data_IF_682501106549
#
_entry.id   IF_682501106549
#
_cell.length_a   1.000
_cell.length_b   1.000
_cell.length_c   1.000
_cell.angle_alpha   90.00
_cell.angle_beta   90.00
_cell.angle_gamma   90.00
#
_symmetry.space_group_name_H-M   'P 1'
#
loop_
_entity.id
_entity.type
_entity.pdbx_description
1 polymer ?
#
# COMPACT_ATOMS: atom_id res chain seq x y z
N UNK A 1 -15.42 -6.59 17.33
CA UNK A 1 -14.42 -6.01 16.15
C UNK A 1 -13.36 -4.78 16.94
N UNK A 2 -11.82 -5.13 16.50
CA UNK A 2 -10.96 -3.73 16.64
C UNK A 2 -10.06 -4.14 16.28
N UNK A 3 -9.40 -2.98 15.52
CA UNK A 3 -8.21 -3.38 14.77
C UNK A 3 -6.79 -2.17 14.90
N UNK A 4 -5.94 -1.90 13.88
CA UNK A 4 -4.54 -1.16 14.44
C UNK A 4 -4.04 -1.73 15.47
N UNK A 5 -3.24 -1.56 16.02
CA UNK A 5 -2.33 -1.75 17.09
C UNK A 5 -3.05 -1.71 19.04
N UNK A 6 -3.11 -2.89 19.42
CA UNK A 6 -3.62 -3.39 20.32
C UNK A 6 -3.30 -2.38 21.65
N UNK A 7 -2.13 -1.61 21.26
CA UNK A 7 -2.02 -0.83 22.70
C UNK A 7 -2.99 0.82 22.60
N UNK A 8 -3.49 0.86 21.18
CA UNK A 8 -4.62 2.25 21.49
C UNK A 8 -6.02 1.42 21.88
N UNK A 9 -6.09 0.17 22.56
CA UNK A 9 -7.43 -0.51 22.83
C UNK A 9 -7.48 -0.91 24.07
N UNK A 10 -6.16 -0.38 25.05
CA UNK A 10 -5.69 -0.78 26.28
C UNK A 10 -6.81 -0.85 27.53
N UNK A 11 -7.79 0.14 27.29
CA UNK A 11 -9.37 0.06 28.01
C UNK A 11 -9.83 -1.14 27.69
N UNK A 12 -9.97 -1.79 26.66
CA UNK A 12 -10.68 -2.39 26.36
C UNK A 12 -9.97 -3.76 26.56
N UNK A 13 -9.10 -4.04 27.13
CA UNK A 13 -8.03 -5.18 27.33
C UNK A 13 -8.13 -5.14 29.10
N UNK A 14 -8.25 -3.82 29.27
CA UNK A 14 -8.32 -3.61 30.94
C UNK A 14 -10.02 -4.79 31.66
N UNK A 15 -10.99 -4.35 30.31
CA UNK A 15 -12.21 -4.83 30.70
C UNK A 15 -12.96 -6.08 29.94
N UNK A 16 -11.58 -6.79 29.93
CA UNK A 16 -11.92 -7.87 28.79
C UNK A 16 -12.48 -9.02 29.28
N UNK A 17 -12.15 -9.55 30.87
CA UNK A 17 -12.68 -10.25 31.45
C UNK A 17 -14.36 -9.82 31.61
N UNK A 18 -14.69 -8.88 31.72
CA UNK A 18 -16.52 -8.52 32.03
C UNK A 18 -16.85 -9.13 30.24
N UNK A 19 -16.23 -8.05 29.45
CA UNK A 19 -17.01 -7.78 28.37
C UNK A 19 -16.97 -9.42 27.47
N UNK A 20 -16.45 -10.33 27.37
CA UNK A 20 -16.12 -11.77 27.08
C UNK A 20 -17.10 -12.73 27.78
N UNK A 21 -18.08 -11.93 28.52
CA UNK A 21 -18.65 -12.63 29.27
C UNK A 21 -20.34 -12.49 28.43
N UNK A 22 -20.49 -11.87 27.60
CA UNK A 22 -21.34 -11.38 26.90
C UNK A 22 -20.96 -10.86 25.28
N UNK A 23 -19.51 -10.80 25.12
CA UNK A 23 -19.24 -10.19 23.67
C UNK A 23 -18.37 -10.31 23.81
N UNK A 24 -18.22 -11.30 22.50
CA UNK A 24 -16.39 -11.89 22.38
C UNK A 24 -15.68 -10.80 21.39
N UNK A 25 -14.48 -10.78 21.82
CA UNK A 25 -13.52 -9.94 21.37
C UNK A 25 -12.77 -10.09 20.27
N UNK A 26 -12.90 -9.81 19.08
CA UNK A 26 -12.20 -9.88 17.82
C UNK A 26 -11.15 -8.81 17.08
N UNK A 27 -10.09 -9.58 17.43
CA UNK A 27 -8.71 -8.62 16.75
C UNK A 27 -8.35 -8.76 15.22
N UNK A 28 -8.75 -7.80 14.08
CA UNK A 28 -8.15 -7.63 13.40
C UNK A 28 -6.65 -7.73 13.32
N UNK A 29 -5.84 -8.12 13.36
CA UNK A 29 -4.35 -7.95 13.13
C UNK A 29 -3.96 -7.44 11.47
N UNK A 30 -3.33 -6.34 12.21
CA UNK A 30 -2.46 -5.71 10.57
C UNK A 30 -0.87 -5.39 10.79
N UNK A 31 -0.46 -6.46 11.40
CA UNK A 31 0.69 -6.27 11.76
C UNK A 31 1.63 -6.52 10.57
N UNK A 32 2.22 -5.97 10.30
CA UNK A 32 3.07 -5.73 8.93
C UNK A 32 4.98 -5.66 9.24
N UNK A 33 5.55 -6.48 10.17
CA UNK A 33 6.77 -6.01 10.15
C UNK A 33 7.28 -7.43 11.06
N UNK A 34 9.00 -7.59 11.24
CA UNK A 34 8.91 -8.80 11.82
C UNK A 34 10.44 -8.00 12.46
N UNK A 35 10.86 -8.67 13.83
CA UNK A 35 10.38 -9.76 14.40
C UNK A 35 8.89 -10.03 15.01
N UNK A 36 8.72 -11.33 15.30
CA UNK A 36 7.45 -11.29 15.43
C UNK A 36 7.08 -10.44 17.00
N UNK A 37 5.79 -9.58 17.00
CA UNK A 37 5.63 -8.76 18.40
C UNK A 37 5.25 -9.65 19.98
N UNK A 38 6.42 -9.95 20.33
CA UNK A 38 6.21 -10.47 21.64
C UNK A 38 5.48 -10.03 22.60
N UNK A 39 5.69 -8.75 22.72
CA UNK A 39 4.92 -7.74 23.52
C UNK A 39 3.36 -7.76 23.11
N UNK A 40 3.14 -8.21 22.05
CA UNK A 40 1.69 -7.85 22.17
C UNK A 40 0.25 -9.55 22.20
N UNK A 41 1.92 -10.54 22.81
CA UNK A 41 1.39 -11.59 23.17
C UNK A 41 -0.06 -11.23 24.45
N UNK A 42 -0.26 -10.88 25.42
CA UNK A 42 -1.29 -11.10 26.14
C UNK A 42 -2.47 -10.30 25.53
N UNK A 43 -2.73 -9.82 24.32
CA UNK A 43 -3.60 -8.99 23.87
C UNK A 43 -4.34 -10.20 22.91
N UNK A 44 -3.36 -10.76 22.17
CA UNK A 44 -3.32 -11.73 21.25
C UNK A 44 -4.18 -12.76 22.15
N UNK A 45 -4.10 -13.24 23.30
CA UNK A 45 -4.51 -14.01 24.15
C UNK A 45 -5.92 -13.74 25.11
N UNK A 46 -5.92 -12.31 25.05
CA UNK A 46 -7.09 -12.02 25.46
C UNK A 46 -7.86 -11.64 24.38
N UNK A 47 -8.21 -12.17 22.90
CA UNK A 47 -9.03 -12.27 22.02
C UNK A 47 -9.34 -13.15 21.58
N UNK A 48 -10.97 -13.70 21.47
CA UNK A 48 -11.36 -14.65 21.41
C UNK A 48 -11.13 -15.29 19.56
N UNK A 49 -10.88 -14.04 18.67
CA UNK A 49 -10.13 -14.72 17.11
C UNK A 49 -9.64 -13.81 17.11
N UNK A 50 -8.28 -13.65 16.13
CA UNK A 50 -7.31 -13.15 15.09
C UNK A 50 -7.67 -13.22 14.21
N UNK A 51 -8.10 -12.18 13.22
CA UNK A 51 -8.10 -12.06 11.78
C UNK A 51 -6.76 -11.69 11.51
N UNK A 52 -6.26 -11.94 10.37
CA UNK A 52 -4.95 -11.59 9.77
C UNK A 52 -5.18 -11.19 8.52
N UNK A 53 -4.34 -9.46 8.40
CA UNK A 53 -4.14 -8.94 7.22
C UNK A 53 -3.51 -9.71 5.82
N UNK A 54 -2.29 -10.51 6.14
CA UNK A 54 -1.78 -10.81 5.35
C UNK A 54 -1.19 -12.49 5.90
N UNK A 55 -0.54 -13.14 4.84
CA UNK A 55 -0.11 -14.27 5.31
C UNK A 55 1.10 -14.04 6.41
N UNK A 56 1.49 -13.47 6.45
CA UNK A 56 2.39 -13.09 7.42
C UNK A 56 2.30 -12.99 8.53
N UNK A 57 1.23 -11.91 8.91
CA UNK A 57 0.56 -11.66 9.94
C UNK A 57 0.22 -13.32 9.99
N UNK A 58 -0.91 -14.03 9.41
CA UNK A 58 -1.57 -15.01 9.81
C UNK A 58 -0.54 -16.14 10.82
N UNK A 59 1.08 -16.62 10.05
CA UNK A 59 2.09 -16.98 10.60
C UNK A 59 2.69 -16.75 11.78
N UNK A 60 2.61 -15.26 11.53
CA UNK A 60 2.91 -14.49 13.22
C UNK A 60 2.32 -14.71 14.57
N UNK A 61 0.45 -14.54 13.83
CA UNK A 61 -0.37 -14.83 15.24
C UNK A 61 0.19 -16.47 15.33
N UNK A 62 0.03 -17.33 14.63
CA UNK A 62 0.28 -19.07 14.99
C UNK A 62 1.12 -19.30 16.08
N UNK A 63 2.37 -18.41 15.44
CA UNK A 63 3.91 -19.25 16.24
C UNK A 63 3.64 -18.55 17.84
N UNK A 64 2.87 -17.41 18.07
CA UNK A 64 2.57 -16.36 19.17
C UNK A 64 1.65 -17.48 19.89
N UNK A 65 0.71 -17.58 19.30
CA UNK A 65 -0.30 -18.46 20.08
C UNK A 65 -0.02 -19.56 20.38
N UNK A 66 0.78 -20.55 19.48
CA UNK A 66 1.05 -22.27 19.47
C UNK A 66 1.96 -22.61 20.73
N UNK A 67 2.53 -21.52 21.36
CA UNK A 67 2.87 -21.80 23.23
C UNK A 67 1.87 -21.88 24.17
N UNK A 68 0.98 -21.18 23.45
CA UNK A 68 -0.38 -21.20 24.39
C UNK A 68 -1.61 -22.03 24.39
N UNK A 69 -1.54 -23.05 23.31
CA UNK A 69 -2.92 -24.20 23.08
C UNK A 69 -4.12 -23.35 22.73
N UNK A 70 -4.29 -22.52 21.69
CA UNK A 70 -5.21 -22.40 20.98
C UNK A 70 -5.67 -23.01 20.05
N UNK A 71 -6.70 -22.92 19.76
CA UNK A 71 -7.47 -23.75 18.74
C UNK A 71 -7.00 -23.39 17.08
N UNK A 72 -7.56 -24.07 16.20
CA UNK A 72 -6.92 -23.38 15.09
C UNK A 72 -7.91 -22.37 14.51
N UNK A 73 -9.67 -22.65 14.91
CA UNK A 73 -10.56 -21.76 14.65
C UNK A 73 -10.14 -20.10 15.10
N UNK A 74 -9.60 -19.96 16.09
CA UNK A 74 -8.98 -18.53 16.75
C UNK A 74 -8.15 -17.87 15.71
N UNK A 75 -7.37 -18.16 15.20
CA UNK A 75 -6.51 -17.37 13.99
C UNK A 75 -7.05 -17.70 12.61
N UNK A 76 -7.39 -16.35 11.86
CA UNK A 76 -7.99 -16.94 10.10
C UNK A 76 -6.78 -15.75 9.76
N UNK A 77 -6.53 -16.08 7.93
CA UNK A 77 -6.55 -15.14 7.09
C UNK A 77 -7.41 -14.56 6.52
N UNK A 78 -7.45 -13.44 6.71
CA UNK A 78 -8.95 -12.51 6.56
C UNK A 78 -8.08 -11.15 5.61
N UNK A 79 -7.39 -11.03 4.36
CA UNK A 79 -6.94 -9.75 3.19
C UNK A 79 -8.50 -9.08 3.51
N UNK A 80 -7.62 -7.95 2.92
CA UNK A 80 -8.70 -6.54 2.75
C UNK A 80 -9.11 -6.88 1.21
N UNK A 81 -10.62 -5.87 1.33
CA UNK A 81 -11.04 -6.36 -0.25
C UNK A 81 -11.13 -4.84 -0.61
N UNK A 82 -11.11 -4.78 -1.60
CA UNK A 82 -11.63 -3.67 -2.78
C UNK A 82 -12.80 -3.58 -3.39
N UNK A 83 -13.33 -2.32 -3.37
CA UNK A 83 -14.52 -2.50 -3.79
C UNK A 83 -14.68 -1.65 -5.79
N UNK A 84 -15.42 -2.42 -6.54
CA UNK A 84 -15.17 -1.73 -7.96
C UNK A 84 -16.22 -0.92 -8.25
N UNK A 85 -16.58 0.09 -7.57
CA UNK A 85 -17.60 1.16 -7.54
C UNK A 85 -16.52 2.31 -6.77
N UNK A 86 -15.52 2.27 -6.85
CA UNK A 86 -14.25 2.75 -6.30
C UNK A 86 -13.25 3.15 -7.30
N UNK A 87 -12.33 1.59 -7.37
CA UNK A 87 -11.41 1.72 -8.36
C UNK A 87 -11.96 0.23 -9.24
N UNK A 88 -11.92 0.83 -10.65
CA UNK A 88 -12.07 -0.34 -12.44
C UNK A 88 -11.59 -0.38 -13.25
N UNK A 89 -10.75 -1.13 -13.63
CA UNK A 89 -10.58 -0.63 -15.34
C UNK A 89 -11.50 0.14 -16.05
N UNK A 90 -11.14 1.35 -16.72
CA UNK A 90 -11.72 2.34 -17.82
C UNK A 90 -11.55 1.15 -18.91
N UNK A 91 -12.87 0.90 -19.82
CA UNK A 91 -12.17 0.61 -20.93
C UNK A 91 -12.18 1.21 -22.20
N UNK A 92 -13.46 2.20 -22.11
CA UNK A 92 -13.12 3.27 -23.14
C UNK A 92 -12.54 4.77 -22.30
N UNK A 93 -10.93 4.60 -22.65
CA UNK A 93 -10.34 5.87 -22.26
C UNK A 93 -10.40 7.10 -22.87
N UNK A 94 -11.62 7.17 -24.32
CA UNK A 94 -12.09 8.09 -25.05
C UNK A 94 -12.67 8.99 -24.34
N UNK A 95 -13.67 8.60 -22.71
CA UNK A 95 -14.59 9.41 -22.19
C UNK A 95 -13.83 10.90 -21.87
N UNK A 96 -14.60 12.36 -22.10
CA UNK A 96 -14.11 13.43 -22.25
C UNK A 96 -13.78 13.92 -20.84
N UNK A 97 -14.34 13.03 -19.64
CA UNK A 97 -13.67 13.56 -17.81
C UNK A 97 -12.81 12.96 -17.96
N UNK A 98 -12.37 11.90 -18.13
CA UNK A 98 -11.13 10.84 -18.53
C UNK A 98 -10.09 11.80 -19.04
N UNK A 99 -10.39 12.67 -20.55
CA UNK A 99 -9.25 13.36 -21.15
C UNK A 99 -8.81 14.94 -20.72
N UNK A 100 -10.20 15.06 -19.93
CA UNK A 100 -10.35 15.98 -19.10
C UNK A 100 -9.50 16.18 -17.66
N UNK A 101 -9.54 15.04 -17.39
CA UNK A 101 -8.57 14.61 -15.75
C UNK A 101 -6.51 14.43 -16.01
N UNK A 102 -6.87 14.17 -17.65
CA UNK A 102 -5.20 13.95 -17.77
C UNK A 102 -4.75 15.16 -18.35
N UNK A 103 -5.15 15.61 -18.83
CA UNK A 103 -4.64 17.55 -19.54
C UNK A 103 -4.84 18.59 -18.66
N UNK A 104 -5.55 18.31 -17.18
CA UNK A 104 -5.62 18.84 -16.00
C UNK A 104 -4.09 18.76 -15.47
N UNK A 105 -4.01 17.32 -15.23
CA UNK A 105 -2.85 16.95 -14.91
C UNK A 105 -1.05 17.42 -15.59
N UNK A 106 -1.59 17.07 -16.95
CA UNK A 106 -0.71 17.22 -18.19
C UNK A 106 0.22 15.51 -18.53
N UNK A 107 -0.91 14.72 -17.98
CA UNK A 107 -0.31 13.73 -18.07
C UNK A 107 -1.03 13.06 -19.79
N UNK A 108 -1.59 13.44 -20.19
CA UNK A 108 -1.68 13.41 -21.49
C UNK A 108 -0.79 13.52 -22.39
N UNK A 109 0.63 13.95 -21.96
CA UNK A 109 1.90 14.34 -22.28
C UNK A 109 3.01 13.50 -22.60
N UNK A 110 2.79 12.54 -21.86
CA UNK A 110 3.36 11.40 -22.33
C UNK A 110 2.72 9.65 -21.93
N UNK A 111 3.80 9.51 -22.54
CA UNK A 111 3.18 7.61 -22.96
C UNK A 111 3.21 6.76 -21.74
N UNK A 112 4.24 6.59 -21.14
CA UNK A 112 4.42 5.66 -20.05
C UNK A 112 4.89 6.47 -18.63
N UNK A 113 4.05 6.17 -17.83
CA UNK A 113 3.28 6.91 -16.36
C UNK A 113 3.75 6.00 -15.49
N UNK A 114 4.81 5.89 -14.19
CA UNK A 114 4.95 5.97 -13.34
C UNK A 114 4.50 6.70 -11.92
N UNK A 115 3.27 5.67 -11.15
CA UNK A 115 2.58 6.05 -10.14
C UNK A 115 3.42 5.49 -8.93
N UNK A 116 3.52 6.69 -8.12
CA UNK A 116 3.76 6.32 -6.09
C UNK A 116 3.04 7.07 -6.07
N UNK A 117 1.96 6.39 -4.92
CA UNK A 117 1.09 6.70 -4.56
C UNK A 117 1.25 5.57 -3.06
N UNK A 118 1.62 6.72 -2.26
CA UNK A 118 1.81 6.62 -0.43
C UNK A 118 1.87 7.69 0.24
N UNK A 119 1.76 7.48 1.57
CA UNK A 119 2.24 8.50 1.96
C UNK A 119 3.21 8.70 2.55
N UNK A 120 3.89 10.07 2.46
CA UNK A 120 5.54 10.08 2.47
C UNK A 120 6.13 9.93 3.79
N UNK A 121 6.34 8.74 4.08
CA UNK A 121 7.29 8.47 5.58
C UNK A 121 7.96 7.48 4.94
N UNK A 122 8.91 7.52 6.41
CA UNK A 122 10.36 6.72 5.93
C UNK A 122 10.03 5.28 5.52
N UNK A 123 9.33 4.45 6.54
CA UNK A 123 9.01 3.09 5.65
C UNK A 123 8.38 2.54 4.23
N UNK A 124 7.68 4.02 3.67
CA UNK A 124 7.01 3.35 2.59
C UNK A 124 8.54 3.76 0.99
N UNK A 125 9.36 4.35 1.95
CA UNK A 125 10.97 4.47 1.02
C UNK A 125 10.76 5.36 -0.45
N UNK A 126 10.22 6.48 0.09
CA UNK A 126 10.09 7.24 -1.06
C UNK A 126 11.26 7.89 -2.20
N UNK A 127 12.36 8.23 -1.24
CA UNK A 127 13.66 8.84 -2.34
C UNK A 127 14.13 7.52 -3.30
N UNK A 128 14.06 6.29 -2.25
CA UNK A 128 14.74 5.10 -3.28
C UNK A 128 13.72 4.69 -4.52
N UNK A 129 12.49 4.79 -3.82
CA UNK A 129 11.62 5.06 -5.35
C UNK A 129 11.77 5.81 -6.82
N UNK A 130 12.60 7.07 -5.88
CA UNK A 130 12.90 8.19 -7.14
C UNK A 130 14.25 7.99 -7.82
N UNK A 131 15.23 7.32 -6.79
CA UNK A 131 16.01 7.04 -7.06
C UNK A 131 16.10 5.60 -8.17
N UNK A 132 15.08 4.94 -7.64
CA UNK A 132 14.67 3.56 -9.23
C UNK A 132 14.20 4.60 -10.53
N UNK A 133 13.42 5.45 -10.32
CA UNK A 133 12.95 6.22 -11.67
C UNK A 133 14.11 6.38 -12.45
N UNK A 134 15.43 7.34 -11.65
CA UNK A 134 16.67 7.98 -11.59
C UNK A 134 17.42 7.15 -13.13
N UNK A 135 17.43 5.22 -12.18
CA UNK A 135 18.40 4.45 -12.78
C UNK A 135 17.55 3.66 -14.22
N UNK A 136 16.25 3.91 -13.96
CA UNK A 136 15.34 3.47 -15.42
C UNK A 136 15.69 4.28 -16.56
N UNK A 137 15.22 6.00 -16.18
CA UNK A 137 15.46 6.77 -16.96
C UNK A 137 16.88 7.11 -17.72
N UNK A 138 18.05 6.48 -16.63
CA UNK A 138 19.77 6.37 -17.21
C UNK A 138 19.74 5.50 -18.41
N UNK A 139 18.66 4.45 -18.05
CA UNK A 139 19.34 3.26 -19.59
C UNK A 139 17.96 3.81 -20.42
N UNK A 140 17.61 4.50 -20.57
CA UNK A 140 16.07 4.91 -22.01
C UNK A 140 17.50 5.80 -22.99
N UNK A 141 16.91 5.75 -24.57
CA UNK A 141 17.40 6.74 -25.16
C UNK A 141 16.51 7.85 -24.92
N UNK A 142 16.96 9.55 -25.25
CA UNK A 142 16.43 10.56 -24.92
C UNK A 142 15.26 10.94 -25.60
N UNK A 143 14.57 9.70 -27.05
CA UNK A 143 13.42 9.88 -27.22
C UNK A 143 12.60 9.54 -26.09
N UNK A 144 13.15 8.07 -25.54
CA UNK A 144 12.39 7.37 -24.98
C UNK A 144 11.93 8.14 -23.40
N UNK A 145 12.89 8.86 -22.80
CA UNK A 145 13.23 9.57 -21.88
C UNK A 145 11.91 10.77 -21.76
N UNK A 146 12.02 11.26 -22.86
CA UNK A 146 10.36 12.04 -23.21
C UNK A 146 9.28 11.99 -22.92
N UNK A 147 8.89 10.57 -23.28
CA UNK A 147 8.07 9.90 -23.80
C UNK A 147 7.67 9.15 -22.12
N UNK A 148 8.42 9.38 -20.80
CA UNK A 148 8.28 8.72 -19.59
C UNK A 148 7.90 10.02 -18.61
N UNK A 149 7.33 9.17 -17.61
CA UNK A 149 6.43 10.70 -16.37
C UNK A 149 6.54 9.68 -15.11
N UNK A 150 7.18 10.44 -13.93
CA UNK A 150 7.33 10.09 -12.62
C UNK A 150 5.57 10.48 -12.34
N UNK A 151 4.27 10.01 -11.85
CA UNK A 151 3.38 10.51 -11.13
C UNK A 151 3.89 10.15 -9.60
N UNK A 152 3.60 11.71 -8.79
CA UNK A 152 4.07 11.80 -7.43
C UNK A 152 2.55 11.99 -6.97
N UNK A 153 1.82 10.95 -6.40
CA UNK A 153 0.59 11.39 -5.12
C UNK A 153 0.48 11.20 -4.15
N UNK A 154 1.11 12.21 -3.65
CA UNK A 154 1.28 12.38 -1.87
C UNK A 154 1.51 14.08 -1.55
N UNK A 155 1.51 14.32 -0.13
CA UNK A 155 1.99 15.38 0.25
C UNK A 155 3.43 15.31 0.45
N UNK A 156 3.87 16.52 -1.04
CA UNK A 156 5.77 16.77 -1.07
C UNK A 156 6.40 16.56 -0.03
N UNK A 157 5.86 17.10 1.67
CA UNK A 157 6.32 16.78 2.38
C UNK A 157 5.47 16.32 3.50
N UNK A 158 6.42 15.48 4.89
CA UNK A 158 5.55 15.18 5.51
C UNK A 158 6.69 15.00 6.83
N UNK A 159 6.23 15.21 8.19
CA UNK A 159 6.72 15.51 9.60
C UNK A 159 7.86 14.15 9.59
N UNK A 160 7.57 12.92 9.08
CA UNK A 160 7.75 11.54 9.35
C UNK A 160 8.39 11.16 8.40
N UNK A 161 8.83 11.70 7.17
CA UNK A 161 9.16 11.39 5.78
C UNK A 161 10.30 13.31 5.03
N UNK A 162 10.15 13.20 4.52
CA UNK A 162 11.29 14.32 3.55
C UNK A 162 10.56 15.18 2.64
N UNK A 163 11.27 15.71 2.63
CA UNK A 163 11.22 17.12 1.44
C UNK A 163 11.30 16.14 -0.33
N UNK A 164 10.09 15.64 -0.54
CA UNK A 164 10.05 15.07 -2.28
C UNK A 164 10.86 16.18 -3.03
N UNK A 165 10.25 17.57 -3.23
CA UNK A 165 10.29 18.19 -4.65
C UNK A 165 11.78 18.34 -3.56
N UNK A 166 12.51 18.45 -2.94
CA UNK A 166 13.96 19.17 -3.06
C UNK A 166 14.88 17.73 -3.49
N UNK A 167 14.54 16.58 -2.92
CA UNK A 167 14.88 15.00 -3.37
C UNK A 167 14.96 15.12 -5.30
N UNK A 168 13.63 15.38 -5.76
CA UNK A 168 13.37 15.27 -7.23
C UNK A 168 14.24 16.19 -7.91
N UNK A 169 14.19 17.72 -7.51
CA UNK A 169 15.25 18.33 -7.95
C UNK A 169 16.68 17.85 -7.97
N UNK A 170 17.16 17.39 -6.72
CA UNK A 170 18.54 17.14 -6.61
C UNK A 170 18.43 15.84 -8.05
N UNK A 171 17.66 14.64 -7.32
CA UNK A 171 18.14 13.28 -8.26
C UNK A 171 17.32 13.29 -9.82
N UNK A 172 16.35 14.05 -9.94
CA UNK A 172 15.93 13.98 -11.22
C UNK A 172 15.71 15.66 -11.98
N UNK A 173 17.35 16.25 -11.70
CA UNK A 173 16.52 17.78 -12.40
C UNK A 173 16.36 17.75 -14.17
N UNK A 174 16.86 16.64 -14.65
CA UNK A 174 15.99 16.55 -16.23
C UNK A 174 15.17 15.59 -16.67
N UNK A 175 14.86 15.05 -15.32
CA UNK A 175 13.52 14.00 -15.55
C UNK A 175 12.42 14.56 -15.50
N UNK A 176 11.20 14.17 -16.45
CA UNK A 176 9.88 14.84 -16.06
C UNK A 176 9.45 13.94 -14.66
N UNK A 177 8.88 15.06 -13.75
CA UNK A 177 7.92 14.30 -12.88
C UNK A 177 6.84 15.59 -12.28
N UNK A 178 5.77 14.78 -12.02
CA UNK A 178 4.61 15.57 -11.93
C UNK A 178 4.08 15.29 -10.06
N UNK A 179 3.72 16.41 -9.57
CA UNK A 179 2.79 16.62 -8.26
C UNK A 179 1.96 16.39 -8.22
N UNK A 180 0.47 15.64 -8.46
CA UNK A 180 -0.38 15.61 -8.49
C UNK A 180 -1.28 16.16 -7.20
N UNK A 181 -0.82 16.30 -5.94
CA UNK A 181 -0.96 16.53 -4.80
C UNK A 181 -1.08 18.17 -4.89
N UNK A 182 -0.13 18.81 -5.68
CA UNK A 182 -0.24 20.48 -5.53
C UNK A 182 -1.12 20.84 -6.11
N UNK A 183 -2.15 20.14 -6.69
CA UNK A 183 -3.42 21.05 -8.00
C UNK A 183 -4.61 20.56 -7.55
N UNK A 184 -4.96 20.51 -6.26
CA UNK A 184 -6.05 20.33 -5.75
C UNK A 184 -5.75 19.70 -4.40
N UNK A 185 -5.02 19.04 -3.78
CA UNK A 185 -4.50 18.27 -2.72
C UNK A 185 -5.10 16.53 -2.74
N UNK A 186 -6.20 16.48 -1.89
CA UNK A 186 -6.61 14.70 -2.12
C UNK A 186 -7.76 15.07 -3.66
N UNK A 187 -7.54 13.84 -4.04
CA UNK A 187 -8.23 13.14 -5.04
C UNK A 187 -9.73 12.59 -4.54
N UNK A 188 -11.26 12.76 -5.06
CA UNK A 188 -12.33 12.18 -4.78
C UNK A 188 -12.12 11.02 -5.45
N UNK A 189 -13.28 9.81 -5.14
CA UNK A 189 -13.03 8.32 -6.08
C UNK A 189 -12.90 8.08 -7.34
N UNK A 190 -13.56 9.31 -7.94
CA UNK A 190 -13.47 8.81 -9.75
C UNK A 190 -12.56 9.50 -9.80
N UNK A 191 -11.47 10.78 -9.56
CA UNK A 191 -10.56 10.94 -10.02
C UNK A 191 -9.38 10.03 -9.54
N UNK A 192 -9.50 9.36 -8.48
CA UNK A 192 -8.48 8.42 -8.20
C UNK A 192 -8.39 6.95 -8.81
N UNK A 193 -9.83 7.09 -9.36
CA UNK A 193 -10.02 6.06 -10.49
C UNK A 193 -9.57 6.34 -11.71
N UNK A 194 -9.57 7.48 -12.18
CA UNK A 194 -8.77 7.80 -13.48
C UNK A 194 -7.41 8.47 -13.38
N UNK A 195 -6.99 8.82 -12.03
CA UNK A 195 -5.43 8.15 -11.89
C UNK A 195 -4.84 6.90 -11.62
N UNK A 196 -5.43 6.10 -11.44
CA UNK A 196 -4.61 4.68 -11.80
C UNK A 196 -4.59 3.55 -12.97
N UNK A 197 -6.20 4.13 -13.84
CA UNK A 197 -6.11 4.24 -15.22
C UNK A 197 -5.48 5.50 -15.64
N UNK A 198 -4.54 5.94 -15.40
CA UNK A 198 -3.84 6.96 -16.58
C UNK A 198 -2.52 6.61 -16.42
N UNK A 199 -2.40 5.80 -15.42
CA UNK A 199 -0.87 5.12 -14.93
C UNK A 199 -0.67 3.71 -15.52
N UNK A 200 0.81 3.82 -15.87
CA UNK A 200 0.96 1.81 -16.64
C UNK A 200 1.26 1.22 -15.56
N UNK A 201 2.11 1.50 -14.50
CA UNK A 201 3.07 0.76 -13.74
C UNK A 201 2.65 1.84 -12.63
N UNK A 202 2.73 1.05 -10.91
CA UNK A 202 2.79 1.36 -9.67
C UNK A 202 3.72 1.13 -8.87
N UNK A 203 4.65 2.01 -8.71
CA UNK A 203 5.73 1.40 -7.23
C UNK A 203 5.97 1.60 -6.33
N UNK A 204 5.77 0.28 -5.72
CA UNK A 204 5.85 0.60 -4.11
C UNK A 204 7.41 -0.48 -3.34
N UNK A 205 7.84 0.51 -2.76
CA UNK A 205 9.50 -0.13 -2.32
C UNK A 205 9.15 0.04 -0.91
N UNK A 206 7.90 0.15 -0.42
CA UNK A 206 7.38 -0.24 1.44
C UNK A 206 8.24 -1.28 1.68
N UNK A 207 9.24 -0.61 2.91
CA UNK A 207 9.94 -2.28 3.83
C UNK A 207 9.28 -3.00 4.58
N UNK A 208 7.83 -2.23 4.86
CA UNK A 208 6.47 -2.98 5.35
C UNK A 208 5.50 -2.82 4.93
N UNK A 209 4.59 -3.65 4.93
CA UNK A 209 2.90 -3.47 4.22
C UNK A 209 2.31 -4.40 4.63
N UNK A 210 0.78 -3.75 5.32
CA UNK A 210 0.29 -4.54 5.95
C UNK A 210 -0.51 -5.49 5.02
N UNK A 211 -1.11 -4.37 3.58
CA UNK A 211 -1.92 -5.10 2.73
C UNK A 211 -1.51 -4.70 1.53
N UNK A 212 -1.34 -3.79 1.19
CA UNK A 212 -0.87 -2.56 0.08
C UNK A 212 -2.53 -2.71 -0.78
N UNK A 213 -3.05 -1.68 -0.14
CA UNK A 213 -4.20 -1.03 -1.10
C UNK A 213 -3.49 -0.61 -2.66
N UNK A 214 -2.67 0.47 -2.26
CA UNK A 214 -2.86 1.32 -3.59
C UNK A 214 -2.19 -0.02 -4.52
N UNK A 215 -1.39 -0.79 -4.48
CA UNK A 215 -0.89 -2.18 -4.96
C UNK A 215 -1.95 -2.80 -5.47
N UNK A 216 -3.27 -3.25 -5.11
CA UNK A 216 -4.67 -4.13 -4.95
C UNK A 216 -5.11 -2.91 -6.46
N UNK A 217 -5.65 -1.87 -6.08
CA UNK A 217 -5.95 -0.71 -6.51
C UNK A 217 -5.77 -0.65 -8.42
N UNK A 218 -4.30 -0.35 -8.35
CA UNK A 218 -3.53 -0.79 -9.42
C UNK A 218 -3.82 -2.01 -10.40
N UNK A 219 -3.79 -2.96 -9.50
CA UNK A 219 -4.00 -4.57 -10.48
C UNK A 219 -5.51 -4.48 -10.73
N UNK A 220 -6.78 -3.83 -10.15
CA UNK A 220 -7.76 -4.04 -10.38
C UNK A 220 -7.89 -2.67 -11.43
N UNK A 221 -7.65 -2.00 -11.54
CA UNK A 221 -7.56 -0.74 -12.94
C UNK A 221 -6.94 -1.17 -14.06
N UNK A 222 -6.59 -2.48 -13.95
CA UNK A 222 -5.86 -3.37 -14.91
C UNK A 222 -4.28 -2.88 -15.58
N UNK A 223 -3.78 -2.13 -14.16
CA UNK A 223 -2.30 -1.80 -14.13
C UNK A 223 -1.40 -2.80 -13.57
N UNK A 224 0.34 -2.30 -14.25
CA UNK A 224 1.58 -3.08 -13.40
C UNK A 224 1.50 -2.80 -12.38
N UNK A 225 2.51 -3.66 -11.29
CA UNK A 225 2.87 -3.35 -10.01
C UNK A 225 4.35 -3.27 -10.06
N UNK A 226 5.14 -2.78 -9.43
CA UNK A 226 6.30 -3.21 -9.02
C UNK A 226 7.02 -3.17 -7.52
N UNK A 227 6.41 -4.17 -6.90
CA UNK A 227 6.62 -4.15 -5.06
C UNK A 227 7.85 -4.70 -4.60
N UNK A 228 8.49 -4.38 -3.25
CA UNK A 228 8.85 -4.95 -2.91
C UNK A 228 8.54 -6.34 -1.67
N UNK A 229 9.12 -7.48 -1.69
CA UNK A 229 8.76 -8.75 -1.25
C UNK A 229 8.53 -8.28 0.59
N UNK A 230 7.65 -7.98 0.82
CA UNK A 230 7.37 -7.69 2.13
C UNK A 230 5.75 -7.79 2.48
N UNK A 231 5.41 -8.76 3.49
CA UNK A 231 3.85 -8.45 4.11
C UNK A 231 2.89 -8.66 3.29
N UNK A 232 1.97 -8.31 3.19
CA UNK A 232 0.68 -8.38 2.49
C UNK A 232 0.63 -8.14 0.64
N UNK A 233 2.08 -7.17 0.31
CA UNK A 233 2.61 -7.21 -1.42
C UNK A 233 2.75 -8.82 -1.78
N UNK A 234 3.50 -9.56 -1.00
CA UNK A 234 3.81 -11.08 -1.36
C UNK A 234 2.43 -11.74 -1.42
N UNK A 235 1.71 -11.38 -0.58
CA UNK A 235 0.20 -12.43 -1.32
C UNK A 235 -1.02 -11.87 -2.52
N UNK A 236 -0.38 -10.41 -2.85
CA UNK A 236 -1.21 -9.69 -4.35
C UNK A 236 0.03 -10.48 -5.71
N UNK A 237 1.25 -10.68 -5.01
CA UNK A 237 2.33 -10.78 -6.03
C UNK A 237 1.72 -12.33 -6.82
N UNK A 238 1.46 -13.25 -5.99
CA UNK A 238 1.59 -15.06 -6.19
C UNK A 238 2.56 -15.62 -6.08
N UNK A 239 4.00 -15.06 -5.26
CA UNK A 239 4.77 -15.68 -5.01
C UNK A 239 5.19 -17.04 -4.90
N UNK A 240 6.10 -17.76 -5.59
CA UNK A 240 6.25 -19.36 -5.19
C UNK A 240 7.35 -19.27 -4.65
N UNK A 241 7.48 -20.48 -3.60
CA UNK A 241 8.94 -20.79 -3.24
C UNK A 241 9.99 -21.65 -3.71
N UNK A 242 10.57 -21.70 -3.30
CA UNK A 242 11.80 -22.62 -4.78
C UNK A 242 11.20 -23.90 -4.58
N UNK A 243 10.02 -23.98 -4.23
CA UNK A 243 9.37 -25.41 -4.39
C UNK A 243 8.36 -25.48 -5.38
N UNK A 244 8.01 -24.33 -6.10
CA UNK A 244 6.96 -23.98 -6.82
C UNK A 244 5.67 -24.09 -6.43
N UNK A 245 5.56 -23.65 -4.97
CA UNK A 245 4.34 -23.81 -4.09
C UNK A 245 3.97 -21.90 -3.69
#
# INVERSE_FOLDING_TARGET
>A
LHFTDPRFWIWLYQMEHEIRQNIPIMYYNIWDDLPDPLYNTNFYRSSDMLMSISKQTYGINKRILSKYGYEDWQTKYVPHGITDRRISKIEEKGDTKFKEFEAQYGLDKYKFKILYLNRNIRRKLPGDVALAYKHMMDKLTPEQRKECVFVWHSAPSDENGTDMKAVCKTLLPDYPVIFTYDNGGSMNDEQMNYLYNSCDVYINLASNEGFGLGSCEMLHAGGVIVVNVTGGLQDQCGFKNEKGE
#
